data_IF_562671978839
#
_entry.id   IF_562671978839
#
_cell.length_a   1.000
_cell.length_b   1.000
_cell.length_c   1.000
_cell.angle_alpha   90.00
_cell.angle_beta   90.00
_cell.angle_gamma   90.00
#
_symmetry.space_group_name_H-M   'P 1'
#
loop_
_entity.id
_entity.type
_entity.pdbx_description
1 polymer ?
#
# COMPACT_ATOMS: atom_id res chain seq x y z
N UNK A 1 11.04 20.04 7.01
CA UNK A 1 10.16 20.10 6.20
C UNK A 1 9.22 18.68 6.25
N UNK A 2 8.23 18.81 6.08
CA UNK A 2 7.28 17.25 5.72
C UNK A 2 6.42 17.11 4.41
N UNK A 3 6.24 16.29 3.99
CA UNK A 3 5.74 15.81 2.70
C UNK A 3 4.03 16.10 3.55
N UNK A 4 3.19 17.04 2.55
CA UNK A 4 1.56 17.43 2.67
C UNK A 4 0.81 16.24 2.16
N UNK A 5 -0.61 16.31 2.15
CA UNK A 5 -1.08 15.13 1.39
C UNK A 5 -1.23 15.65 -0.14
N UNK A 6 -1.35 16.93 -0.35
CA UNK A 6 -1.83 17.55 -1.58
C UNK A 6 -0.58 16.87 -2.95
N UNK A 7 0.90 17.01 -2.17
CA UNK A 7 2.26 16.68 -2.79
C UNK A 7 2.04 14.75 -2.73
N UNK A 8 1.32 14.19 -1.91
CA UNK A 8 1.35 12.60 -1.80
C UNK A 8 0.17 12.11 -2.93
N UNK A 9 -0.58 12.87 -3.07
CA UNK A 9 -2.18 12.88 -4.47
C UNK A 9 -1.39 12.86 -5.55
N UNK A 10 -0.67 14.04 -5.62
CA UNK A 10 0.26 14.44 -6.98
C UNK A 10 1.00 13.34 -7.18
N UNK A 11 1.35 12.73 -6.71
CA UNK A 11 2.94 11.64 -6.65
C UNK A 11 2.07 10.86 -7.09
N UNK A 12 0.82 10.12 -6.34
CA UNK A 12 -0.14 9.14 -6.63
C UNK A 12 -0.63 9.13 -8.05
N UNK A 13 -0.81 10.24 -8.65
CA UNK A 13 -2.02 10.49 -10.19
C UNK A 13 -3.28 9.62 -9.52
N UNK A 14 -3.75 9.70 -8.53
CA UNK A 14 -5.05 9.22 -8.23
C UNK A 14 -6.11 10.09 -8.93
N UNK A 15 -7.03 9.99 -9.61
CA UNK A 15 -8.21 10.58 -10.00
C UNK A 15 -8.75 11.53 -9.29
N UNK A 16 -8.94 12.79 -9.27
CA UNK A 16 -9.23 13.51 -8.15
C UNK A 16 -10.73 13.62 -7.66
N UNK A 17 -11.59 12.41 -7.48
CA UNK A 17 -12.99 12.28 -7.97
C UNK A 17 -13.45 11.98 -6.23
N UNK A 18 -12.69 11.70 -5.27
CA UNK A 18 -13.15 11.61 -3.46
C UNK A 18 -12.27 12.34 -2.76
N UNK A 19 -13.19 13.24 -2.53
CA UNK A 19 -12.72 14.46 -1.23
C UNK A 19 -13.42 13.49 -0.17
N UNK A 20 -13.66 11.91 -0.12
CA UNK A 20 -13.62 11.29 0.98
C UNK A 20 -12.37 11.05 1.49
N UNK A 21 -12.15 11.12 2.81
CA UNK A 21 -11.08 11.40 4.27
C UNK A 21 -11.17 9.71 4.10
N UNK A 22 -10.17 8.77 3.92
CA UNK A 22 -10.14 7.51 4.94
C UNK A 22 -10.43 7.68 6.12
N UNK A 23 -11.66 6.63 6.27
CA UNK A 23 -12.11 6.76 7.87
C UNK A 23 -11.71 4.99 7.79
N UNK A 24 -11.14 4.97 9.52
CA UNK A 24 -10.89 3.08 9.27
C UNK A 24 -11.98 2.55 9.79
N UNK A 25 -12.43 1.28 8.75
CA UNK A 25 -13.68 0.69 9.47
C UNK A 25 -13.34 -0.07 10.48
N UNK A 26 -14.62 -0.92 11.00
CA UNK A 26 -14.41 -2.27 12.05
C UNK A 26 -13.80 -3.09 11.69
N UNK A 27 -13.12 -3.68 12.61
CA UNK A 27 -11.89 -5.06 12.38
C UNK A 27 -12.48 -6.19 11.33
N UNK A 28 -13.67 -6.49 12.33
CA UNK A 28 -14.26 -7.52 11.46
C UNK A 28 -15.12 -7.75 10.35
N UNK A 29 -15.62 -6.88 9.74
CA UNK A 29 -16.10 -6.57 8.19
C UNK A 29 -15.02 -6.11 7.27
N UNK A 30 -13.48 -5.87 7.66
CA UNK A 30 -12.38 -5.67 6.94
C UNK A 30 -12.14 -7.18 6.66
N UNK A 31 -12.43 -8.27 7.55
CA UNK A 31 -11.88 -9.37 6.70
C UNK A 31 -12.64 -9.98 6.17
N UNK A 32 -14.12 -10.34 6.45
CA UNK A 32 -14.99 -10.70 5.53
C UNK A 32 -14.92 -10.47 4.12
N UNK A 33 -14.60 -8.55 4.05
CA UNK A 33 -14.51 -7.84 2.28
C UNK A 33 -13.61 -8.38 1.99
N UNK A 34 -12.53 -8.65 2.61
CA UNK A 34 -11.09 -8.94 1.87
C UNK A 34 -11.26 -10.55 1.59
N UNK A 35 -11.70 -10.81 2.00
CA UNK A 35 -11.96 -13.20 1.80
C UNK A 35 -12.89 -13.20 0.55
N UNK A 36 -13.93 -12.08 0.68
CA UNK A 36 -14.99 -12.25 -0.38
C UNK A 36 -14.30 -11.70 -1.83
N UNK A 37 -13.72 -10.50 -1.49
CA UNK A 37 -13.42 -9.15 -2.67
C UNK A 37 -12.18 -9.84 -3.39
N UNK A 38 -11.04 -10.89 -3.02
CA UNK A 38 -10.41 -11.50 -3.05
C UNK A 38 -10.54 -13.21 -4.08
N UNK A 39 -11.40 -13.64 -3.10
CA UNK A 39 -11.98 -14.97 -3.37
C UNK A 39 -10.85 -15.91 -2.59
N UNK A 40 -11.00 -15.45 -1.24
CA UNK A 40 -9.92 -16.47 -0.53
C UNK A 40 -10.23 -17.52 0.16
N UNK A 41 -11.46 -17.89 -0.21
CA UNK A 41 -12.00 -19.14 0.30
C UNK A 41 -12.31 -18.97 2.12
N UNK A 42 -11.39 -19.80 2.78
CA UNK A 42 -11.79 -20.02 4.31
C UNK A 42 -11.18 -18.66 5.42
N UNK A 43 -11.98 -17.97 5.71
CA UNK A 43 -11.00 -16.87 6.77
C UNK A 43 -10.15 -17.73 7.40
N UNK A 44 -10.29 -18.59 8.15
CA UNK A 44 -9.64 -19.18 9.61
C UNK A 44 -8.05 -20.13 8.90
N UNK A 45 -7.79 -19.67 7.65
CA UNK A 45 -6.65 -20.34 6.70
C UNK A 45 -5.84 -18.86 6.16
N UNK A 46 -6.42 -17.97 6.00
CA UNK A 46 -5.64 -16.71 5.68
C UNK A 46 -5.66 -15.92 6.83
N UNK A 47 -6.07 -16.09 8.17
CA UNK A 47 -5.68 -14.81 8.71
C UNK A 47 -4.59 -15.11 9.95
N UNK A 48 -4.30 -14.23 10.52
CA UNK A 48 -3.34 -14.10 11.85
C UNK A 48 -3.85 -13.49 12.63
N UNK A 49 -4.69 -14.36 13.63
CA UNK A 49 -5.32 -13.24 14.37
C UNK A 49 -5.43 -12.05 14.19
N UNK A 50 -5.15 -10.47 15.12
CA UNK A 50 -5.62 -9.42 14.96
C UNK A 50 -4.32 -8.85 14.06
N UNK A 51 -3.50 -9.22 13.77
CA UNK A 51 -2.53 -8.92 12.89
C UNK A 51 -2.83 -8.52 11.35
N UNK A 52 -3.70 -9.58 10.40
CA UNK A 52 -3.87 -9.23 9.42
C UNK A 52 -3.82 -10.63 8.39
N UNK A 53 -3.23 -10.75 7.17
CA UNK A 53 -3.01 -11.67 6.44
C UNK A 53 -2.32 -12.09 6.31
N UNK A 54 -2.08 -13.99 6.66
CA UNK A 54 -0.58 -14.64 5.51
C UNK A 54 -0.32 -14.25 4.42
N UNK A 55 0.68 -13.67 4.20
CA UNK A 55 1.33 -13.70 2.69
C UNK A 55 1.68 -14.81 2.20
N UNK A 56 1.72 -15.71 2.79
CA UNK A 56 2.06 -17.33 2.19
C UNK A 56 0.90 -17.77 1.66
N UNK A 57 -0.25 -17.38 1.87
CA UNK A 57 -1.98 -18.20 1.33
C UNK A 57 -2.15 -17.10 0.31
N UNK A 58 -1.56 -15.83 0.61
CA UNK A 58 -2.38 -15.30 -0.86
C UNK A 58 -1.04 -15.06 -2.07
N UNK A 59 -0.03 -15.39 -1.40
CA UNK A 59 1.19 -15.53 -2.77
C UNK A 59 0.63 -17.14 -3.39
N UNK A 60 0.61 -18.12 -2.95
CA UNK A 60 -0.24 -19.43 -3.25
C UNK A 60 -0.96 -18.98 -4.24
N UNK A 61 -2.12 -18.36 -3.66
CA UNK A 61 -3.51 -18.51 -4.53
C UNK A 61 -3.11 -17.75 -6.04
N UNK A 62 -2.15 -16.91 -6.26
CA UNK A 62 -1.77 -15.72 -6.71
C UNK A 62 -0.80 -16.90 -8.66
N UNK A 63 -0.23 -17.73 -7.63
CA UNK A 63 0.34 -18.92 -8.12
C UNK A 63 -0.31 -19.54 -8.73
N UNK A 64 -1.30 -20.20 -8.22
CA UNK A 64 -2.51 -21.25 -8.73
C UNK A 64 -3.47 -20.39 -9.54
N UNK A 65 -3.97 -18.99 -9.40
CA UNK A 65 -4.29 -18.59 -10.60
C UNK A 65 -3.88 -18.36 -11.89
N UNK A 66 -2.28 -18.11 -11.90
CA UNK A 66 -1.19 -17.75 -12.91
C UNK A 66 -1.14 -19.38 -13.88
N UNK A 67 -1.20 -20.64 -12.76
CA UNK A 67 -1.28 -22.07 -13.33
C UNK A 67 -1.97 -22.50 -14.12
N UNK A 68 -3.93 -22.03 -13.57
CA UNK A 68 -4.70 -22.09 -14.52
C UNK A 68 -5.26 -21.11 -15.51
N UNK A 69 -4.50 -20.36 -15.73
CA UNK A 69 -4.73 -19.38 -16.98
C UNK A 69 -5.67 -18.44 -16.34
N UNK A 70 -6.19 -18.32 -14.83
CA UNK A 70 -7.39 -17.26 -14.65
C UNK A 70 -7.42 -15.68 -14.89
N UNK A 71 -7.95 -15.62 -16.25
CA UNK A 71 -8.04 -14.05 -16.14
C UNK A 71 -9.59 -13.47 -16.09
N UNK A 72 -9.24 -12.77 -15.16
CA UNK A 72 -10.27 -12.35 -14.43
C UNK A 72 -10.18 -11.25 -13.04
N UNK A 73 -10.85 -10.08 -12.66
CA UNK A 73 -11.00 -9.30 -12.09
C UNK A 73 -10.37 -9.60 -11.08
N UNK A 74 -10.74 -10.82 -10.36
CA UNK A 74 -9.80 -11.37 -8.74
C UNK A 74 -8.54 -11.59 -9.34
N UNK A 75 -7.51 -11.51 -10.26
CA UNK A 75 -6.60 -11.98 -10.39
C UNK A 75 -5.95 -9.77 -10.20
N UNK A 76 -6.49 -9.49 -10.91
CA UNK A 76 -6.34 -7.67 -11.22
C UNK A 76 -6.18 -7.51 -9.52
N UNK A 77 -7.32 -7.44 -8.66
CA UNK A 77 -7.42 -7.65 -7.50
C UNK A 77 -6.24 -7.62 -6.00
N UNK A 78 -6.10 -9.43 -6.77
CA UNK A 78 -4.84 -9.99 -5.95
C UNK A 78 -3.47 -9.21 -6.06
N UNK A 79 -3.33 -8.72 -7.21
CA UNK A 79 -2.07 -8.06 -7.57
C UNK A 79 -2.04 -6.57 -6.83
N UNK A 80 -2.87 -6.10 -7.32
CA UNK A 80 -3.61 -4.65 -6.66
C UNK A 80 -3.09 -5.02 -5.01
N UNK A 81 -3.51 -6.00 -4.44
CA UNK A 81 -3.77 -6.36 -2.66
C UNK A 81 -1.81 -6.44 -2.42
N UNK A 82 -1.42 -7.10 -3.52
CA UNK A 82 0.34 -7.52 -3.50
C UNK A 82 1.22 -6.28 -3.34
N UNK A 83 0.44 -5.24 -3.98
CA UNK A 83 1.33 -3.88 -4.27
C UNK A 83 0.96 -3.13 -3.27
N UNK A 84 -0.35 -2.78 -2.35
CA UNK A 84 -0.73 -2.64 -1.12
C UNK A 84 0.30 -3.25 -0.09
N UNK A 85 0.46 -4.06 -0.16
CA UNK A 85 1.17 -4.64 1.07
C UNK A 85 2.94 -4.33 0.88
N UNK A 86 2.93 -4.81 -0.64
CA UNK A 86 5.12 -4.43 -0.71
C UNK A 86 5.59 -3.28 -1.11
N UNK A 87 4.90 -2.51 -1.43
CA UNK A 87 5.05 -0.58 -1.80
C UNK A 87 4.53 0.16 -1.44
N UNK A 88 3.34 0.25 -0.94
CA UNK A 88 2.18 1.23 0.25
C UNK A 88 2.22 1.18 1.47
N UNK A 89 2.23 -0.16 2.07
CA UNK A 89 2.12 -0.40 3.50
C UNK A 89 2.99 -1.55 3.84
N UNK A 90 4.38 -1.73 3.45
CA UNK A 90 5.51 -2.57 3.80
C UNK A 90 5.56 -2.52 5.21
N UNK A 91 4.78 -4.21 5.86
CA UNK A 91 4.74 -4.67 6.84
C UNK A 91 6.00 -5.82 7.23
N UNK A 92 5.58 -6.56 8.59
CA UNK A 92 6.09 -7.29 9.17
C UNK A 92 6.54 -8.28 7.71
N UNK A 93 7.78 -9.43 7.96
CA UNK A 93 7.64 -10.37 6.91
C UNK A 93 6.80 -11.62 7.49
N UNK A 94 6.01 -11.89 6.02
CA UNK A 94 5.08 -12.59 5.92
C UNK A 94 3.46 -12.08 6.51
N UNK A 95 3.28 -11.49 6.62
CA UNK A 95 1.74 -10.53 7.18
C UNK A 95 1.82 -9.38 6.29
N UNK A 96 0.24 -9.32 5.59
CA UNK A 96 -0.52 -7.69 5.13
C UNK A 96 -0.95 -7.45 6.67
N UNK A 97 -0.64 -5.71 7.28
CA UNK A 97 -1.50 -5.77 8.09
C UNK A 97 -2.36 -5.40 7.53
N UNK A 98 -3.25 -5.48 8.72
CA UNK A 98 -5.03 -5.04 8.62
C UNK A 98 -5.25 -3.81 8.14
N UNK A 99 -4.43 -2.74 8.56
CA UNK A 99 -4.29 -1.54 8.30
C UNK A 99 -4.44 -1.58 7.07
N UNK A 100 -3.38 -1.95 6.09
CA UNK A 100 -2.89 -2.19 4.21
C UNK A 100 -4.41 -2.39 4.00
N UNK A 101 -4.59 -3.60 4.54
CA UNK A 101 -6.18 -4.66 4.18
C UNK A 101 -7.14 -3.56 4.07
N UNK A 102 -7.61 -2.66 5.32
CA UNK A 102 -8.59 -2.15 5.46
C UNK A 102 -8.93 -0.89 4.48
N UNK A 103 -7.20 0.01 3.90
CA UNK A 103 -7.21 0.95 3.05
C UNK A 103 -7.37 0.43 1.11
N UNK A 104 -7.27 -0.87 0.87
CA UNK A 104 -7.63 -1.90 -0.17
C UNK A 104 -8.87 -1.58 -0.10
N UNK A 105 -9.46 -2.08 1.09
CA UNK A 105 -10.96 -2.41 0.52
C UNK A 105 -11.66 -0.85 0.35
N UNK A 106 -11.44 0.14 1.18
CA UNK A 106 -12.10 1.39 0.97
C UNK A 106 -11.74 1.93 -0.78
N UNK A 107 -10.51 1.26 -0.93
CA UNK A 107 -10.39 2.02 -2.36
C UNK A 107 -10.88 1.43 -3.55
N UNK A 108 -10.96 -0.13 -2.86
CA UNK A 108 -11.65 -0.99 -4.31
C UNK A 108 -13.32 -0.31 -4.50
N UNK A 109 -14.51 -0.17 -3.15
CA UNK A 109 -15.53 -0.17 -2.81
C UNK A 109 -16.03 1.38 -3.38
N UNK A 110 -15.48 2.30 -2.33
CA UNK A 110 -15.51 3.70 -2.24
C UNK A 110 -14.67 4.67 -2.98
N UNK A 111 -13.42 3.78 -4.02
CA UNK A 111 -12.56 4.64 -4.65
C UNK A 111 -11.98 5.81 -3.66
N UNK A 112 -11.70 5.63 -1.87
CA UNK A 112 -11.18 6.48 -1.33
C UNK A 112 -9.62 6.06 -1.68
N UNK A 113 -8.68 7.73 -2.06
CA UNK A 113 -7.44 8.22 -2.27
C UNK A 113 -6.88 7.37 -0.79
N UNK A 114 -5.51 6.55 -0.94
CA UNK A 114 -4.67 6.10 -0.28
C UNK A 114 -3.84 7.20 1.05
N UNK A 115 -3.75 8.20 0.02
CA UNK A 115 -2.63 9.01 0.01
C UNK A 115 -2.44 9.77 1.66
N UNK A 116 -3.69 9.45 2.04
CA UNK A 116 -3.94 10.10 3.77
C UNK A 116 -3.04 9.10 4.67
N UNK A 117 -3.39 7.60 4.42
CA UNK A 117 -3.58 6.36 5.04
C UNK A 117 -1.41 6.22 5.06
N UNK A 118 -1.44 6.32 3.83
CA UNK A 118 0.14 6.39 2.97
C UNK A 118 1.20 7.57 3.72
N UNK A 119 0.42 8.86 3.77
CA UNK A 119 1.57 9.93 4.34
C UNK A 119 1.09 9.75 6.18
N UNK A 120 0.52 9.11 6.87
CA UNK A 120 0.22 8.66 8.24
C UNK A 120 1.07 7.68 8.56
N UNK A 121 1.09 6.54 7.91
CA UNK A 121 2.18 5.81 7.82
C UNK A 121 3.69 6.12 7.91
N UNK A 122 3.93 7.06 6.97
CA UNK A 122 5.30 7.30 6.42
C UNK A 122 5.39 8.61 7.69
N UNK A 123 4.75 9.43 8.37
CA UNK A 123 5.02 10.55 9.86
C UNK A 123 5.29 9.54 10.88
N UNK A 124 4.37 8.37 10.95
CA UNK A 124 4.44 7.23 11.97
C UNK A 124 5.56 7.17 11.96
N UNK A 125 6.09 6.36 10.84
CA UNK A 125 7.41 5.72 10.65
C UNK A 125 8.94 6.63 11.07
N UNK A 126 8.78 7.67 10.10
CA UNK A 126 9.82 8.60 10.46
C UNK A 126 9.96 9.17 12.47
N UNK A 127 8.92 9.18 12.64
CA UNK A 127 8.85 9.80 14.48
C UNK A 127 9.14 8.18 14.96
N UNK A 128 9.18 7.21 14.92
CA UNK A 128 9.54 6.17 15.44
C UNK A 128 11.54 6.07 15.41
N UNK A 129 11.66 6.43 14.15
CA UNK A 129 12.68 6.35 13.65
C UNK A 129 13.92 7.00 14.91
N UNK A 130 13.15 8.45 14.48
CA UNK A 130 13.70 9.55 15.21
C UNK A 130 13.31 9.35 16.91
N UNK A 131 12.49 8.61 17.72
CA UNK A 131 12.49 8.63 19.03
C UNK A 131 13.42 7.24 19.78
N UNK A 132 13.38 6.35 18.54
CA UNK A 132 14.03 5.42 18.90
C UNK A 132 15.95 5.32 18.77
N UNK A 133 16.28 6.00 17.50
CA UNK A 133 17.31 6.01 16.91
C UNK A 133 17.81 4.93 15.97
N UNK A 134 17.35 3.71 16.14
CA UNK A 134 17.12 2.85 15.71
C UNK A 134 16.17 2.11 15.25
N UNK A 135 15.90 1.01 14.00
CA UNK A 135 14.54 0.66 13.40
C UNK A 135 14.41 0.74 11.99
N UNK A 136 13.56 -0.40 11.43
CA UNK A 136 13.42 0.18 10.16
C UNK A 136 11.77 1.43 9.91
N UNK A 137 12.51 2.03 8.81
CA UNK A 137 11.10 2.66 7.93
C UNK A 137 10.56 1.70 7.81
N UNK A 138 9.23 1.44 8.29
CA UNK A 138 8.12 0.79 7.83
C UNK A 138 7.03 1.67 7.16
N UNK A 139 7.52 2.02 6.00
CA UNK A 139 6.78 3.15 4.97
C UNK A 139 6.69 3.18 3.45
N UNK A 140 5.80 3.56 2.42
CA UNK A 140 5.71 4.18 1.17
C UNK A 140 7.45 4.57 0.80
N UNK A 141 8.73 3.55 0.85
CA UNK A 141 9.99 4.15 0.82
C UNK A 141 9.63 5.06 -0.83
N UNK A 142 9.06 4.42 -1.77
CA UNK A 142 9.39 4.65 -2.95
C UNK A 142 8.68 6.59 -3.09
N UNK A 143 7.67 6.67 -2.31
CA UNK A 143 6.62 7.98 -2.47
C UNK A 143 7.79 8.87 -1.78
N UNK A 144 8.46 8.53 -0.33
CA UNK A 144 9.26 9.48 -0.02
C UNK A 144 10.80 10.06 -0.15
N UNK A 145 11.01 8.86 -1.37
CA UNK A 145 11.88 9.34 -2.19
C UNK A 145 11.62 10.05 -3.00
N UNK A 146 10.32 10.02 -3.86
CA UNK A 146 10.21 10.97 -4.83
C UNK A 146 9.83 12.05 -4.68
N UNK A 147 9.14 12.31 -3.09
CA UNK A 147 9.03 13.82 -2.63
C UNK A 147 10.11 14.79 -2.14
N UNK A 148 11.32 13.78 -1.52
CA UNK A 148 12.43 13.97 -1.12
C UNK A 148 13.09 14.60 -1.94
N UNK A 149 13.42 14.04 -3.44
CA UNK A 149 14.28 14.90 -4.80
C UNK A 149 13.36 15.63 -5.33
N UNK A 150 11.97 15.59 -5.19
CA UNK A 150 11.70 16.77 -5.70
C UNK A 150 12.11 18.47 -5.11
N UNK A 151 12.24 18.14 -4.16
CA UNK A 151 12.53 19.53 -2.99
C UNK A 151 13.85 19.24 -2.61
N UNK A 152 15.22 18.57 -3.50
CA UNK A 152 16.47 18.80 -3.40
C UNK A 152 16.33 19.35 -4.89
N UNK A 153 17.14 20.85 -4.82
CA UNK A 153 17.23 21.43 -6.39
C UNK A 153 18.77 20.66 -6.84
N UNK A 154 19.21 20.46 -6.12
CA UNK A 154 20.81 19.89 -6.73
C UNK A 154 20.56 18.08 -6.76
N UNK A 155 19.37 17.67 -6.41
CA UNK A 155 19.25 16.11 -7.12
C UNK A 155 18.50 16.30 -8.19
N UNK A 156 17.54 17.38 -8.30
CA UNK A 156 16.83 17.93 -9.96
C UNK A 156 17.28 17.88 -10.67
N UNK A 157 18.77 18.35 -10.78
CA UNK A 157 19.46 18.64 -11.63
C UNK A 157 20.21 17.70 -11.86
N UNK A 158 20.50 16.81 -10.90
CA UNK A 158 21.32 15.29 -11.67
C UNK A 158 20.07 14.30 -12.19
N UNK A 159 19.37 14.14 -11.80
CA UNK A 159 18.08 13.31 -12.27
C UNK A 159 17.82 13.57 -13.92
N UNK A 160 17.67 15.09 -13.92
CA UNK A 160 17.63 15.61 -15.39
C UNK A 160 18.28 14.95 -16.15
N UNK A 161 19.68 15.42 -15.70
CA UNK A 161 21.13 14.66 -16.53
C UNK A 161 21.02 12.84 -16.65
N UNK A 162 20.23 12.19 -15.32
CA UNK A 162 20.80 11.09 -15.97
C UNK A 162 19.42 10.48 -16.70
N UNK A 163 18.42 11.02 -16.75
CA UNK A 163 17.37 10.45 -17.53
C UNK A 163 17.31 10.96 -19.13
N UNK A 164 18.22 11.77 -19.38
CA UNK A 164 18.09 11.67 -21.22
C UNK A 164 19.19 10.44 -21.81
N UNK A 165 18.48 8.85 -21.11
CA UNK A 165 18.83 7.89 -22.10
C UNK A 165 17.24 7.86 -22.84
N UNK A 166 17.84 8.43 -24.44
CA UNK A 166 16.69 8.25 -25.32
C UNK A 166 16.19 6.30 -25.63
N UNK A 167 14.69 6.02 -25.68
CA UNK A 167 13.95 5.64 -26.13
C UNK A 167 13.48 5.57 -27.30
#
# INVERSE_FOLDING_TARGET
MTPTMEEYERVLDFPNNSRKIYLRRKFEDTTSEVVNLLGLGKISQCRVADRGFKWKVIEAIMKKNVEEGKLGDERYRLVAFAIFRLVLFPSEIGVISLEAANVFVEYEYDRINPSSAILAETMLSLNHCRMHGKGSMRCCSPMLYLWIVSHIETLRDIFNNFWWFDL
#
